data_IF_297506725024
#
_entry.id   IF_297506725024
#
_cell.length_a   1.000
_cell.length_b   1.000
_cell.length_c   1.000
_cell.angle_alpha   90.00
_cell.angle_beta   90.00
_cell.angle_gamma   90.00
#
_symmetry.space_group_name_H-M   'P 1'
#
loop_
_entity.id
_entity.type
_entity.pdbx_description
1 polymer ?
#
# COMPACT_ATOMS: atom_id res chain seq x y z
N UNK A 1 -17.07 -13.09 4.93
CA UNK A 1 -17.21 -13.17 5.71
C UNK A 1 -15.85 -14.35 6.97
N UNK A 2 -15.29 -14.74 6.69
CA UNK A 2 -14.33 -15.95 7.44
C UNK A 2 -13.31 -14.74 8.25
N UNK A 3 -13.53 -13.72 8.45
CA UNK A 3 -12.40 -12.94 9.33
C UNK A 3 -13.38 -12.18 10.69
N UNK A 4 -14.58 -11.63 10.35
CA UNK A 4 -15.61 -10.82 11.22
C UNK A 4 -16.03 -12.56 12.01
N UNK A 5 -16.21 -13.94 11.70
CA UNK A 5 -16.94 -15.04 12.19
C UNK A 5 -15.92 -15.62 13.38
N UNK A 6 -14.20 -14.84 12.55
CA UNK A 6 -13.46 -15.16 13.81
C UNK A 6 -12.71 -14.58 14.67
N UNK A 7 -13.88 -13.91 15.31
CA UNK A 7 -13.31 -12.68 16.35
C UNK A 7 -13.04 -11.10 15.59
N UNK A 8 -13.09 -11.01 14.55
CA UNK A 8 -12.70 -9.52 14.23
C UNK A 8 -14.20 -8.95 14.03
N UNK A 9 -15.33 -9.58 14.38
CA UNK A 9 -16.81 -8.67 15.03
C UNK A 9 -16.59 -7.54 15.92
N UNK A 10 -15.89 -7.97 16.76
CA UNK A 10 -15.39 -7.00 17.81
C UNK A 10 -15.36 -5.47 17.33
N UNK A 11 -13.92 -5.62 16.49
CA UNK A 11 -13.61 -4.48 15.99
C UNK A 11 -14.54 -3.46 15.02
N UNK A 12 -15.63 -3.99 14.66
CA UNK A 12 -16.47 -3.59 14.30
C UNK A 12 -18.27 -3.35 14.95
N UNK A 13 -18.25 -3.54 16.15
CA UNK A 13 -19.12 -3.78 17.16
C UNK A 13 -20.81 -4.59 16.65
N UNK A 14 -19.59 -5.41 16.06
CA UNK A 14 -21.02 -6.54 15.48
C UNK A 14 -20.88 -7.79 16.57
N UNK A 15 -19.93 -7.78 17.84
CA UNK A 15 -20.02 -9.01 18.40
C UNK A 15 -21.28 -9.74 18.73
N UNK A 16 -22.24 -9.15 19.30
CA UNK A 16 -23.94 -9.93 19.56
C UNK A 16 -24.51 -9.97 18.21
N UNK A 17 -24.74 -9.44 17.55
CA UNK A 17 -24.54 -10.30 16.15
C UNK A 17 -25.14 -11.38 15.54
N UNK A 18 -26.12 -12.01 15.81
CA UNK A 18 -25.87 -13.40 14.80
C UNK A 18 -25.68 -13.20 13.36
N UNK A 19 -24.62 -14.33 13.12
CA UNK A 19 -23.92 -14.52 11.81
C UNK A 19 -24.41 -14.43 10.27
N UNK A 20 -25.56 -14.18 10.53
CA UNK A 20 -26.79 -13.62 9.64
C UNK A 20 -26.92 -12.53 8.90
N UNK A 21 -26.73 -11.88 10.16
CA UNK A 21 -26.82 -9.71 10.07
C UNK A 21 -25.61 -9.27 10.35
N UNK A 22 -24.56 -10.00 9.52
CA UNK A 22 -23.33 -9.27 9.71
C UNK A 22 -22.87 -8.59 8.98
N UNK A 23 -22.94 -7.21 8.62
CA UNK A 23 -22.25 -6.44 7.54
C UNK A 23 -20.70 -6.42 7.08
N UNK A 24 -20.81 -7.32 5.88
CA UNK A 24 -19.43 -6.79 5.83
C UNK A 24 -18.56 -5.44 5.05
N UNK A 25 -17.70 -4.73 5.75
CA UNK A 25 -16.81 -4.01 5.68
C UNK A 25 -15.47 -4.47 4.68
N UNK A 26 -15.19 -5.54 4.46
CA UNK A 26 -14.43 -6.13 3.66
C UNK A 26 -14.37 -6.92 2.89
N UNK A 27 -13.48 -6.84 1.64
CA UNK A 27 -13.94 -8.41 1.30
C UNK A 27 -12.96 -9.14 0.76
N UNK A 28 -12.78 -10.40 0.84
CA UNK A 28 -12.09 -11.27 0.63
C UNK A 28 -11.27 -11.59 -0.48
N UNK A 29 -9.99 -11.78 -0.81
CA UNK A 29 -9.15 -11.94 -1.93
C UNK A 29 -7.89 -12.54 -1.96
N UNK A 30 -7.09 -12.83 -2.70
CA UNK A 30 -5.69 -13.58 -3.07
C UNK A 30 -4.85 -12.45 -3.44
N UNK A 31 -3.61 -12.65 -3.40
CA UNK A 31 -2.42 -12.21 -3.53
C UNK A 31 -1.50 -12.70 -4.02
N UNK A 32 -0.50 -12.77 -4.59
CA UNK A 32 0.68 -13.48 -5.27
C UNK A 32 1.58 -13.83 -4.01
N UNK A 33 2.38 -14.96 -3.98
CA UNK A 33 3.35 -15.06 -3.03
C UNK A 33 4.42 -13.53 -3.56
N UNK A 34 5.03 -13.32 -2.75
CA UNK A 34 6.04 -12.06 -2.51
C UNK A 34 7.10 -12.60 -1.90
N UNK A 35 7.39 -14.17 -2.07
CA UNK A 35 8.96 -14.26 -1.49
C UNK A 35 8.93 -14.20 0.21
N UNK A 36 10.78 -14.22 0.35
CA UNK A 36 10.69 -13.37 1.77
C UNK A 36 10.37 -12.23 2.66
N UNK A 37 9.69 -12.23 3.47
CA UNK A 37 9.80 -10.36 4.36
C UNK A 37 10.68 -9.50 4.17
N UNK A 38 11.94 -9.83 4.42
CA UNK A 38 13.36 -9.18 3.75
C UNK A 38 13.56 -8.73 3.00
N UNK A 39 12.77 -9.37 1.53
CA UNK A 39 13.08 -8.94 0.04
C UNK A 39 11.91 -7.86 0.30
N UNK A 40 10.83 -7.92 0.60
CA UNK A 40 9.88 -6.99 0.67
C UNK A 40 10.43 -5.38 1.25
N UNK A 41 10.73 -5.98 2.38
CA UNK A 41 11.46 -4.91 2.90
C UNK A 41 12.12 -3.58 2.96
N UNK A 42 13.48 -4.75 2.15
CA UNK A 42 14.61 -3.79 1.53
C UNK A 42 14.37 -3.38 0.46
N UNK A 43 13.14 -3.59 -0.31
CA UNK A 43 12.41 -2.64 -1.36
C UNK A 43 11.75 -0.95 -1.09
N UNK A 44 10.75 -1.40 -0.25
CA UNK A 44 10.18 -0.30 0.63
C UNK A 44 10.96 0.50 1.10
N UNK A 45 12.23 0.59 1.77
CA UNK A 45 13.50 0.35 2.40
C UNK A 45 13.90 1.52 1.31
N UNK A 46 14.39 0.68 0.43
CA UNK A 46 14.86 1.52 -0.60
C UNK A 46 14.08 2.42 -1.18
N UNK A 47 13.24 2.70 -1.71
CA UNK A 47 12.13 3.49 -2.01
C UNK A 47 12.22 4.64 -0.98
N UNK A 48 11.94 4.47 0.27
CA UNK A 48 12.35 5.72 0.99
C UNK A 48 13.03 6.79 1.06
N UNK A 49 14.32 5.67 1.24
CA UNK A 49 15.84 6.33 1.19
C UNK A 49 15.77 7.11 0.05
N UNK A 50 15.56 6.50 -1.50
CA UNK A 50 15.32 7.53 -2.51
C UNK A 50 15.15 9.06 -2.04
N UNK A 51 13.50 8.47 -1.74
CA UNK A 51 12.35 9.63 -1.41
C UNK A 51 13.51 10.96 -0.65
N UNK A 52 13.94 10.37 0.10
CA UNK A 52 14.90 11.00 1.62
C UNK A 52 15.88 12.13 0.65
N UNK A 53 16.23 11.52 0.26
CA UNK A 53 17.80 12.09 -0.88
C UNK A 53 16.77 13.06 -1.72
N UNK A 54 16.09 12.79 -2.84
CA UNK A 54 15.40 13.76 -3.61
C UNK A 54 14.80 14.77 -2.28
N UNK A 55 14.57 14.64 -1.16
CA UNK A 55 13.70 15.87 -0.35
C UNK A 55 15.03 16.60 0.32
N UNK A 56 16.35 15.97 0.04
CA UNK A 56 17.16 16.69 1.12
C UNK A 56 17.33 16.18 3.00
N UNK A 57 16.45 14.76 3.02
CA UNK A 57 16.57 14.77 4.32
C UNK A 57 16.92 13.84 5.11
N UNK A 58 17.76 13.74 5.57
CA UNK A 58 18.64 12.75 6.66
C UNK A 58 17.99 12.21 8.02
N UNK A 59 16.69 12.47 7.93
CA UNK A 59 16.27 12.06 8.50
C UNK A 59 14.53 11.75 8.62
N UNK A 60 13.92 10.55 8.86
CA UNK A 60 12.09 10.47 8.69
C UNK A 60 11.86 11.82 9.33
N UNK A 61 12.23 12.32 10.53
CA UNK A 61 11.82 13.16 11.77
C UNK A 61 12.11 14.73 10.47
N UNK A 62 12.84 14.66 9.83
CA UNK A 62 13.11 16.15 9.38
C UNK A 62 12.17 15.92 7.81
N UNK A 63 12.00 14.82 7.58
CA UNK A 63 10.82 14.52 6.01
C UNK A 63 9.79 14.82 6.21
N UNK A 64 9.27 14.17 7.36
CA UNK A 64 7.74 15.16 8.51
C UNK A 64 7.59 16.36 7.87
N UNK A 65 8.59 17.41 8.70
CA UNK A 65 7.89 18.35 8.48
C UNK A 65 8.71 19.36 7.52
N UNK A 66 9.69 18.87 6.66
CA UNK A 66 10.44 19.97 5.40
C UNK A 66 10.10 19.39 4.37
N UNK A 67 9.23 18.05 4.08
CA UNK A 67 8.93 18.02 2.42
C UNK A 67 7.34 19.13 1.92
N UNK A 68 7.25 19.50 1.01
CA UNK A 68 6.42 20.77 0.23
C UNK A 68 5.89 19.18 -0.98
N UNK A 69 4.27 19.21 -0.44
CA UNK A 69 3.64 18.44 -1.36
C UNK A 69 2.74 19.68 -2.35
N UNK A 70 3.15 18.62 -4.03
CA UNK A 70 2.31 19.85 -4.64
C UNK A 70 0.78 18.37 -5.50
N UNK A 71 -0.47 19.12 -5.11
CA UNK A 71 -1.19 18.75 -5.96
C UNK A 71 -1.41 18.10 -7.37
N UNK A 72 -1.56 16.92 -7.78
CA UNK A 72 -1.55 16.63 -9.25
C UNK A 72 -2.73 16.24 -9.66
N UNK A 73 -3.04 16.36 -10.77
CA UNK A 73 -4.82 15.81 -11.46
C UNK A 73 -4.73 14.41 -11.74
N UNK A 74 -5.84 13.70 -12.27
CA UNK A 74 -5.39 12.30 -12.37
C UNK A 74 -4.92 12.12 -13.54
N UNK A 75 -4.75 13.03 -14.92
CA UNK A 75 -3.96 13.18 -15.93
C UNK A 75 -2.24 13.01 -15.59
N UNK A 76 -1.78 13.79 -14.61
CA UNK A 76 -0.46 13.88 -13.70
C UNK A 76 -0.33 12.31 -12.68
N UNK A 77 -1.04 11.48 -12.46
CA UNK A 77 -1.21 10.21 -12.13
C UNK A 77 -0.65 9.48 -13.21
N UNK A 78 -1.53 9.23 -13.78
CA UNK A 78 -1.41 8.75 -15.52
C UNK A 78 0.22 9.17 -15.89
N UNK A 79 0.90 9.87 -15.95
CA UNK A 79 1.91 10.73 -16.28
C UNK A 79 3.00 9.87 -15.09
N UNK A 80 2.99 9.96 -13.73
CA UNK A 80 3.67 9.11 -12.60
C UNK A 80 3.82 8.11 -13.11
N UNK A 81 2.75 7.02 -13.38
CA UNK A 81 3.04 5.95 -13.53
C UNK A 81 3.90 5.28 -15.03
N UNK A 82 4.19 4.72 -15.18
CA UNK A 82 4.91 4.06 -16.54
C UNK A 82 3.78 4.06 -17.38
N UNK A 83 3.93 4.25 -18.67
CA UNK A 83 2.69 5.11 -19.82
C UNK A 83 3.39 4.80 -21.31
N UNK A 84 2.89 4.55 -22.23
CA UNK A 84 3.36 4.54 -23.77
C UNK A 84 4.67 3.28 -23.50
N UNK A 85 4.65 2.32 -22.73
CA UNK A 85 5.73 1.45 -23.19
C UNK A 85 5.34 -0.13 -22.59
N UNK A 86 5.36 -1.01 -23.58
CA UNK A 86 5.12 -2.36 -23.19
C UNK A 86 6.78 -2.52 -21.87
N UNK A 87 6.02 -2.98 -20.75
CA UNK A 87 6.96 -3.94 -19.97
C UNK A 87 6.96 -5.15 -20.16
N UNK A 88 8.46 -5.96 -20.06
CA UNK A 88 9.27 -6.95 -20.97
C UNK A 88 9.33 -7.52 -19.54
N UNK A 89 9.26 -7.34 -18.24
CA UNK A 89 10.11 -7.34 -16.56
C UNK A 89 9.59 -7.39 -16.00
N UNK A 90 8.76 -7.62 -14.86
CA UNK A 90 8.21 -6.96 -13.51
C UNK A 90 9.71 -6.10 -13.09
N UNK A 91 9.52 -5.05 -12.02
CA UNK A 91 10.33 -4.77 -11.20
C UNK A 91 10.05 -5.54 -10.02
N UNK A 92 11.00 -5.84 -9.14
CA UNK A 92 10.27 -5.95 -7.50
C UNK A 92 9.63 -5.01 -6.70
N UNK A 93 9.60 -3.93 -6.83
CA UNK A 93 9.24 -2.66 -6.69
C UNK A 93 8.10 -1.90 -7.36
N UNK A 94 7.68 -2.58 -8.50
CA UNK A 94 6.80 -2.17 -9.22
C UNK A 94 5.94 -3.18 -10.12
N UNK A 95 4.53 -3.29 -9.80
CA UNK A 95 3.11 -3.67 -10.00
C UNK A 95 2.39 -3.12 -10.61
N UNK A 96 2.23 -3.05 -12.02
CA UNK A 96 0.70 -2.58 -12.10
C UNK A 96 -0.57 -3.27 -11.92
N UNK A 97 -1.56 -3.37 -10.65
CA UNK A 97 -2.64 -3.79 -10.16
C UNK A 97 -3.39 -3.05 -11.61
#
# INVERSE_FOLDING_TARGET
LGAMARGSADRYFQKDAASDKLVPEGVEGQVPYKGSASAVVHQLVGGLRAAMGYTGCATVDEMRTNCSFVKITGAGLKESHVHDVQITRESPNYRIG
#
